data_IF_176654647057
#
_entry.id   IF_176654647057
#
_cell.length_a   1.000
_cell.length_b   1.000
_cell.length_c   1.000
_cell.angle_alpha   90.00
_cell.angle_beta   90.00
_cell.angle_gamma   90.00
#
_symmetry.space_group_name_H-M   'P 1'
#
loop_
_entity.id
_entity.type
_entity.pdbx_description
1 polymer ?
#
# COMPACT_ATOMS: atom_id res chain seq x y z
N UNK A 1 -1.72 16.91 23.04
CA UNK A 1 -0.93 17.17 21.63
C UNK A 1 -1.10 18.73 21.09
N UNK A 2 -0.07 19.37 20.78
CA UNK A 2 -0.91 20.99 20.14
C UNK A 2 -1.17 20.42 18.86
N UNK A 3 -2.29 21.55 18.11
CA UNK A 3 -2.04 21.43 16.87
C UNK A 3 -1.18 21.20 15.63
N UNK A 4 -0.17 21.35 16.27
CA UNK A 4 1.43 21.48 15.54
C UNK A 4 2.09 19.86 15.47
N UNK A 5 1.28 18.59 16.24
CA UNK A 5 1.53 17.26 16.16
C UNK A 5 2.60 17.61 17.44
N UNK A 6 3.13 18.49 18.19
CA UNK A 6 4.23 18.26 19.40
C UNK A 6 3.55 18.15 20.41
N UNK A 7 4.30 17.26 20.90
CA UNK A 7 3.85 16.63 22.54
C UNK A 7 3.73 17.91 23.11
N UNK A 8 3.02 18.71 24.56
CA UNK A 8 2.81 19.83 25.31
C UNK A 8 3.50 18.95 26.34
N UNK A 9 4.55 19.49 26.38
CA UNK A 9 5.93 19.44 27.61
C UNK A 9 5.01 19.60 29.10
N UNK A 10 4.25 18.57 29.57
CA UNK A 10 3.64 18.63 30.97
C UNK A 10 4.74 18.09 31.82
N UNK A 11 5.20 18.86 32.86
CA UNK A 11 6.40 18.69 34.24
C UNK A 11 6.45 17.73 35.18
N UNK A 12 6.01 16.25 34.62
CA UNK A 12 5.34 15.42 35.75
C UNK A 12 4.88 13.74 34.98
N UNK A 13 5.55 14.09 33.53
CA UNK A 13 5.43 12.74 32.67
C UNK A 13 6.33 12.49 32.24
N UNK A 14 7.01 11.03 32.27
CA UNK A 14 8.43 11.15 31.14
C UNK A 14 8.11 10.62 30.34
N UNK A 15 8.19 12.16 29.19
CA UNK A 15 8.39 12.35 28.17
C UNK A 15 9.03 10.96 27.33
N UNK A 16 9.86 10.34 28.12
CA UNK A 16 10.98 9.31 27.53
C UNK A 16 9.78 8.09 27.61
N UNK A 17 9.48 7.74 28.33
CA UNK A 17 8.20 6.50 28.61
C UNK A 17 7.64 6.54 27.55
N UNK A 18 6.82 7.69 27.36
CA UNK A 18 5.64 8.00 25.90
C UNK A 18 6.61 7.95 24.98
N UNK A 19 7.88 8.34 24.44
CA UNK A 19 8.11 8.45 23.34
C UNK A 19 9.21 7.10 22.99
N UNK A 20 9.26 6.06 24.44
CA UNK A 20 9.45 4.98 23.97
C UNK A 20 8.27 4.00 23.63
N UNK A 21 7.57 4.38 24.07
CA UNK A 21 5.99 3.31 23.67
C UNK A 21 5.46 3.41 22.59
N UNK A 22 5.79 4.94 22.09
CA UNK A 22 5.48 5.44 20.66
C UNK A 22 6.20 4.60 19.32
N UNK A 23 7.78 4.67 20.41
CA UNK A 23 8.80 4.07 19.21
C UNK A 23 8.46 2.64 19.06
N UNK A 24 8.35 1.89 20.25
CA UNK A 24 8.07 0.09 20.53
C UNK A 24 6.36 -0.19 20.09
N UNK A 25 5.93 0.77 19.69
CA UNK A 25 4.13 0.66 19.21
C UNK A 25 4.66 0.84 17.51
N UNK A 26 5.52 1.91 17.30
CA UNK A 26 5.41 2.13 15.57
C UNK A 26 6.43 1.87 14.70
N UNK A 27 8.21 1.78 15.70
CA UNK A 27 8.67 1.44 15.12
C UNK A 27 8.56 -0.34 15.21
N UNK A 28 8.87 -1.00 14.26
CA UNK A 28 9.20 -2.63 14.14
C UNK A 28 10.53 -3.08 14.58
N UNK A 29 10.72 -2.84 15.45
CA UNK A 29 11.77 -3.26 16.19
C UNK A 29 12.29 -4.76 16.37
N UNK A 30 11.64 -5.61 15.45
CA UNK A 30 11.51 -6.62 15.26
C UNK A 30 12.47 -6.92 14.03
N UNK A 31 14.01 -6.30 14.05
CA UNK A 31 14.56 -6.61 12.94
C UNK A 31 14.58 -7.79 11.83
N UNK A 32 13.60 -7.84 11.18
CA UNK A 32 13.20 -9.37 10.43
C UNK A 32 12.88 -10.56 11.23
N UNK A 33 12.75 -10.32 12.35
CA UNK A 33 12.21 -11.75 13.40
C UNK A 33 10.89 -11.32 14.00
N UNK A 34 10.11 -11.78 13.16
CA UNK A 34 8.84 -12.21 13.38
C UNK A 34 8.60 -13.19 14.49
N UNK A 35 7.68 -12.89 15.54
CA UNK A 35 7.46 -13.77 16.84
C UNK A 35 7.00 -15.56 15.83
N UNK A 36 7.70 -16.61 16.06
CA UNK A 36 7.63 -17.61 15.30
C UNK A 36 6.14 -18.07 15.19
N UNK A 37 5.12 -18.00 14.29
CA UNK A 37 3.98 -18.40 14.22
C UNK A 37 4.08 -19.70 13.64
N UNK A 38 3.23 -20.84 14.17
CA UNK A 38 3.35 -22.29 13.41
C UNK A 38 3.05 -21.93 11.95
N UNK A 39 1.96 -21.08 11.84
CA UNK A 39 1.35 -21.03 10.31
C UNK A 39 2.94 -20.38 9.67
N UNK A 40 3.67 -20.07 10.05
CA UNK A 40 5.03 -19.46 9.35
C UNK A 40 6.10 -20.29 9.60
N UNK A 41 5.87 -21.48 9.36
CA UNK A 41 6.10 -23.17 8.85
C UNK A 41 6.32 -23.46 7.10
N UNK A 42 7.79 -23.76 6.98
CA UNK A 42 7.12 -24.35 5.46
C UNK A 42 6.94 -25.58 5.45
N UNK A 43 6.50 -26.25 6.16
CA UNK A 43 5.85 -27.45 6.73
C UNK A 43 4.08 -27.16 6.46
N UNK A 44 3.57 -26.02 6.84
CA UNK A 44 2.65 -25.65 7.15
C UNK A 44 1.90 -25.08 5.70
N UNK A 45 3.12 -24.28 4.99
CA UNK A 45 2.78 -23.95 3.48
C UNK A 45 2.96 -24.83 2.16
N UNK A 46 3.68 -25.81 2.72
CA UNK A 46 3.55 -26.51 1.99
C UNK A 46 2.04 -27.53 1.65
N UNK A 47 1.66 -27.66 3.01
CA UNK A 47 0.05 -28.29 3.05
C UNK A 47 -0.84 -27.68 2.63
N UNK A 48 -0.76 -26.47 2.99
CA UNK A 48 -1.93 -25.25 2.02
C UNK A 48 -1.76 -24.98 1.12
N UNK A 49 -0.49 -24.99 0.33
CA UNK A 49 -0.44 -24.50 -1.19
C UNK A 49 -0.89 -25.19 -2.19
N UNK A 50 -1.45 -26.53 -2.67
CA UNK A 50 -2.28 -27.32 -3.07
C UNK A 50 -4.08 -26.59 -2.86
N UNK A 51 -4.14 -26.63 -1.68
CA UNK A 51 -5.60 -26.64 -1.31
C UNK A 51 -5.97 -25.03 -1.85
N UNK A 52 -4.82 -23.93 -1.41
CA UNK A 52 -5.16 -23.15 -1.85
C UNK A 52 -4.99 -22.16 -3.35
N UNK A 53 -3.77 -23.53 -4.03
CA UNK A 53 -4.10 -23.69 -5.59
C UNK A 53 -5.12 -23.96 -6.36
N UNK A 54 -6.06 -25.25 -5.38
CA UNK A 54 -7.13 -25.70 -6.17
C UNK A 54 -8.40 -24.90 -6.03
N UNK A 55 -8.07 -23.97 -4.53
CA UNK A 55 -9.25 -22.86 -4.77
C UNK A 55 -9.10 -21.63 -5.83
N UNK A 56 -8.22 -21.42 -6.36
CA UNK A 56 -7.52 -20.47 -7.03
C UNK A 56 -7.93 -20.29 -8.24
N UNK A 57 -7.87 -21.75 -8.63
CA UNK A 57 -7.82 -22.77 -10.19
C UNK A 57 -9.30 -22.97 -10.45
N UNK A 58 -10.24 -23.31 -9.34
CA UNK A 58 -11.65 -23.49 -9.23
C UNK A 58 -12.37 -21.89 -9.34
N UNK A 59 -11.45 -20.75 -9.36
CA UNK A 59 -12.60 -19.49 -8.92
C UNK A 59 -11.81 -19.01 -10.24
N UNK A 60 -10.75 -19.26 -10.97
CA UNK A 60 -10.16 -18.77 -12.32
C UNK A 60 -11.10 -19.90 -13.39
N UNK A 61 -11.06 -20.60 -13.11
CA UNK A 61 -11.84 -21.72 -14.33
C UNK A 61 -13.91 -21.03 -14.32
N UNK A 62 -13.90 -21.11 -12.92
CA UNK A 62 -15.95 -20.25 -12.80
C UNK A 62 -15.86 -18.82 -13.40
N UNK A 63 -14.78 -17.82 -13.32
CA UNK A 63 -14.34 -17.22 -13.80
C UNK A 63 -14.29 -16.90 -15.47
N UNK A 64 -13.87 -17.78 -15.76
CA UNK A 64 -13.67 -18.29 -17.30
C UNK A 64 -14.56 -18.33 -17.78
N UNK A 65 -15.31 -19.68 -17.45
CA UNK A 65 -16.98 -19.67 -17.68
C UNK A 65 -17.76 -18.97 -17.85
N UNK A 66 -18.17 -18.05 -16.34
CA UNK A 66 -19.18 -17.05 -16.30
C UNK A 66 -18.62 -15.88 -17.51
N UNK A 67 -17.52 -14.90 -17.77
CA UNK A 67 -17.19 -14.62 -18.56
C UNK A 67 -16.51 -14.39 -20.22
N UNK A 68 -16.07 -15.44 -20.45
CA UNK A 68 -15.38 -15.97 -21.40
C UNK A 68 -17.00 -16.42 -22.18
N UNK A 69 -17.53 -17.57 -21.63
CA UNK A 69 -18.28 -18.29 -22.38
C UNK A 69 -19.85 -17.51 -22.52
N UNK A 70 -20.44 -17.16 -20.83
CA UNK A 70 -22.04 -16.53 -21.06
C UNK A 70 -21.81 -15.41 -21.15
N UNK A 71 -20.79 -14.55 -21.57
CA UNK A 71 -20.62 -12.98 -21.70
C UNK A 71 -21.89 -12.35 -21.03
N UNK A 72 -21.62 -12.68 -19.55
CA UNK A 72 -22.43 -11.96 -18.93
C UNK A 72 -21.92 -10.53 -18.76
N UNK A 73 -22.57 -9.15 -18.05
CA UNK A 73 -21.80 -8.03 -18.14
C UNK A 73 -20.79 -8.36 -16.59
N UNK A 74 -19.92 -7.67 -16.22
CA UNK A 74 -18.88 -7.92 -15.27
C UNK A 74 -19.96 -7.46 -13.62
N UNK A 75 -19.96 -8.60 -12.90
CA UNK A 75 -20.76 -8.04 -11.73
C UNK A 75 -19.94 -7.42 -10.97
N UNK A 76 -20.13 -6.28 -10.18
CA UNK A 76 -19.69 -5.22 -9.35
C UNK A 76 -18.41 -5.44 -8.97
N UNK A 77 -18.83 -6.98 -8.10
CA UNK A 77 -17.33 -8.01 -7.63
C UNK A 77 -15.99 -7.83 -8.46
N UNK A 78 -16.66 -7.93 -9.75
CA UNK A 78 -15.37 -8.35 -10.82
C UNK A 78 -14.99 -6.91 -11.35
N UNK A 79 -15.97 -5.98 -11.22
CA UNK A 79 -15.02 -4.79 -11.78
C UNK A 79 -14.10 -4.57 -11.06
N UNK A 80 -14.51 -4.68 -9.95
CA UNK A 80 -13.43 -3.85 -8.18
C UNK A 80 -12.54 -5.10 -8.49
N UNK A 81 -12.29 -6.50 -8.75
CA UNK A 81 -11.48 -6.81 -8.98
C UNK A 81 -10.44 -6.97 -9.94
N UNK A 82 -11.04 -6.82 -11.18
CA UNK A 82 -9.92 -5.98 -11.93
C UNK A 82 -9.72 -4.84 -11.91
N UNK A 83 -10.06 -3.86 -11.66
CA UNK A 83 -9.67 -2.78 -11.00
C UNK A 83 -8.30 -2.39 -10.22
N UNK A 84 -8.38 -2.97 -9.24
CA UNK A 84 -7.34 -3.28 -8.17
C UNK A 84 -6.41 -4.19 -9.04
N UNK A 85 -6.84 -5.61 -9.80
CA UNK A 85 -5.46 -5.94 -10.46
C UNK A 85 -4.87 -5.21 -11.06
N UNK A 86 -5.48 -4.31 -12.09
CA UNK A 86 -5.10 -3.19 -12.60
C UNK A 86 -4.14 -2.13 -12.51
N UNK A 87 -4.87 -1.47 -11.04
CA UNK A 87 -4.05 -0.78 -9.92
C UNK A 87 -2.79 -1.28 -9.36
N UNK A 88 -3.05 -2.43 -9.23
CA UNK A 88 -1.71 -3.60 -8.36
C UNK A 88 -1.63 -3.50 -6.91
N UNK A 89 -2.84 -3.12 -6.68
CA UNK A 89 -2.87 -3.05 -5.09
C UNK A 89 -3.21 -4.20 -4.26
N UNK A 90 -2.68 -4.40 -3.05
CA UNK A 90 -3.30 -5.79 -2.27
C UNK A 90 -4.34 -5.21 -1.87
N UNK A 91 -5.61 -6.26 -1.55
CA UNK A 91 -6.70 -6.16 -0.73
C UNK A 91 -7.26 -4.73 0.42
N UNK A 92 -5.63 -5.02 1.40
CA UNK A 92 -5.70 -4.71 2.59
C UNK A 92 -5.43 -3.23 2.37
N UNK A 93 -4.20 -2.48 0.98
CA UNK A 93 -4.31 -1.75 0.78
C UNK A 93 -4.87 -0.90 -0.12
N UNK A 94 -5.70 -1.78 -0.74
CA UNK A 94 -7.15 -0.62 -1.50
C UNK A 94 -7.74 -0.28 -0.44
N UNK A 95 -8.39 -1.04 0.33
CA UNK A 95 -9.63 -1.16 1.03
C UNK A 95 -9.14 0.13 2.70
N UNK A 96 -7.86 0.31 2.34
CA UNK A 96 -7.39 1.51 3.48
C UNK A 96 -6.81 3.07 2.32
N UNK A 97 -6.48 2.48 1.45
CA UNK A 97 -6.29 4.05 0.54
C UNK A 97 -7.54 4.93 -0.07
N UNK A 98 -8.49 3.79 -0.40
CA UNK A 98 -9.49 4.23 -1.36
C UNK A 98 -10.52 4.57 -0.26
N UNK A 99 -11.73 5.37 -0.25
CA UNK A 99 -12.99 5.96 0.07
C UNK A 99 -13.86 5.23 -1.04
N UNK A 100 -14.95 5.15 -0.22
CA UNK A 100 -16.76 4.91 -1.23
C UNK A 100 -16.44 5.33 -2.14
N UNK A 101 -16.10 7.09 -1.95
CA UNK A 101 -16.31 7.99 -3.05
C UNK A 101 -15.52 7.71 -4.24
N UNK A 102 -13.65 7.57 -3.58
CA UNK A 102 -12.71 7.55 -4.81
C UNK A 102 -13.27 5.75 -5.64
N UNK A 103 -13.93 4.87 -4.80
CA UNK A 103 -14.31 3.23 -5.84
C UNK A 103 -15.37 3.92 -6.73
N UNK A 104 -16.74 5.03 -6.72
CA UNK A 104 -17.42 5.51 -7.07
C UNK A 104 -16.83 6.40 -8.47
N UNK A 105 -15.62 6.98 -8.44
CA UNK A 105 -15.11 7.42 -9.40
C UNK A 105 -14.23 6.15 -10.04
N UNK A 106 -13.79 5.48 -9.68
CA UNK A 106 -13.13 4.29 -10.91
C UNK A 106 -14.35 3.58 -10.85
N UNK A 107 -15.65 3.33 -10.68
CA UNK A 107 -16.92 2.42 -11.44
C UNK A 107 -16.92 3.88 -12.84
N UNK A 108 -17.06 4.99 -12.23
CA UNK A 108 -18.06 5.73 -13.41
C UNK A 108 -16.56 6.06 -14.98
N UNK A 109 -15.61 6.16 -14.22
CA UNK A 109 -14.25 5.87 -15.63
C UNK A 109 -14.00 4.61 -15.88
N UNK A 110 -14.98 3.82 -15.52
CA UNK A 110 -14.90 2.23 -16.73
C UNK A 110 -13.70 1.93 -16.18
N UNK A 111 -13.11 1.58 -14.62
CA UNK A 111 -11.57 1.91 -14.87
C UNK A 111 -11.32 -0.22 -15.06
N UNK A 112 -12.58 -0.88 -14.61
CA UNK A 112 -12.25 -1.93 -15.07
C UNK A 112 -11.68 -2.19 -16.73
N UNK A 113 -11.65 -1.26 -17.41
CA UNK A 113 -10.75 -1.43 -18.75
C UNK A 113 -9.58 -1.21 -18.61
N UNK A 114 -8.49 -1.93 -18.97
CA UNK A 114 -7.20 -2.11 -18.77
C UNK A 114 -6.73 -0.53 -19.56
N UNK A 115 -7.33 0.41 -20.24
CA UNK A 115 -6.56 1.54 -20.90
C UNK A 115 -7.28 2.74 -20.13
N UNK A 116 -8.74 2.65 -19.81
CA UNK A 116 -8.71 3.50 -18.87
C UNK A 116 -8.62 3.88 -17.31
N UNK A 117 -8.06 2.34 -16.84
CA UNK A 117 -7.47 2.54 -15.51
C UNK A 117 -5.91 3.10 -15.68
N UNK A 118 -5.59 2.98 -16.76
CA UNK A 118 -3.79 3.38 -17.15
C UNK A 118 -3.78 4.64 -17.04
N UNK A 119 -5.20 5.11 -17.64
CA UNK A 119 -5.26 7.23 -17.39
C UNK A 119 -5.38 7.49 -16.38
N UNK A 120 -6.57 7.01 -15.92
CA UNK A 120 -6.50 6.94 -14.44
C UNK A 120 -5.95 7.12 -13.43
N UNK A 121 -4.67 6.15 -13.26
CA UNK A 121 -3.41 6.24 -12.33
C UNK A 121 -2.48 7.11 -13.10
N UNK A 122 -2.27 7.42 -14.22
CA UNK A 122 -1.33 8.34 -14.71
C UNK A 122 -1.61 9.55 -14.24
N UNK A 123 -3.31 10.04 -14.22
CA UNK A 123 -3.96 11.33 -13.57
C UNK A 123 -3.24 11.48 -12.58
N UNK A 124 -4.05 10.54 -11.77
CA UNK A 124 -3.89 10.41 -10.17
C UNK A 124 -1.94 10.35 -10.11
N UNK A 125 -1.19 9.59 -10.04
CA UNK A 125 0.35 9.67 -10.21
C UNK A 125 0.87 10.93 -10.42
N UNK A 126 -0.14 11.87 -11.59
CA UNK A 126 0.63 13.11 -11.90
C UNK A 126 -0.10 14.14 -10.63
N UNK A 127 -0.85 13.93 -10.30
CA UNK A 127 -1.94 14.95 -9.33
C UNK A 127 -0.76 14.32 -7.93
N UNK A 128 -1.15 13.57 -7.81
CA UNK A 128 0.03 13.25 -6.33
C UNK A 128 1.56 13.68 -6.49
N UNK A 129 2.46 13.53 -7.56
CA UNK A 129 3.60 14.05 -8.03
C UNK A 129 3.83 15.53 -8.21
N UNK A 130 2.48 16.19 -8.49
CA UNK A 130 1.82 17.61 -8.53
C UNK A 130 1.96 18.27 -6.74
N UNK A 131 1.59 17.61 -6.46
CA UNK A 131 1.24 18.01 -5.05
C UNK A 131 1.99 17.38 -3.91
N UNK A 132 3.31 16.65 -4.06
CA UNK A 132 4.36 16.60 -3.88
C UNK A 132 5.71 17.61 -4.43
N UNK A 133 5.37 17.67 -5.40
CA UNK A 133 6.68 18.90 -5.82
C UNK A 133 5.93 20.44 -5.34
N UNK A 134 4.62 20.75 -4.76
CA UNK A 134 3.94 21.98 -4.48
C UNK A 134 4.48 22.02 -2.66
N UNK A 135 4.76 20.73 -1.89
CA UNK A 135 5.35 20.40 -0.83
C UNK A 135 6.50 21.32 -0.18
N UNK A 136 6.62 22.01 0.85
CA UNK A 136 8.19 22.17 1.47
C UNK A 136 8.73 21.64 1.53
N UNK A 137 8.10 20.07 2.52
CA UNK A 137 9.10 18.98 2.01
C UNK A 137 9.95 18.56 1.64
N UNK A 138 9.02 17.90 0.10
CA UNK A 138 10.08 17.51 -1.22
C UNK A 138 11.05 18.68 -1.77
N UNK A 139 10.56 20.04 -1.54
CA UNK A 139 11.92 20.84 -2.30
C UNK A 139 12.66 20.81 -1.56
N UNK A 140 12.91 20.71 0.25
CA UNK A 140 14.09 20.65 0.90
C UNK A 140 14.72 19.57 0.86
N UNK A 141 14.37 18.20 0.60
CA UNK A 141 14.59 17.13 0.33
C UNK A 141 15.47 16.84 -0.66
N UNK A 142 14.79 17.86 -2.33
CA UNK A 142 15.10 18.12 -3.41
C UNK A 142 16.92 18.43 -3.37
N UNK A 143 16.93 19.58 -2.31
CA UNK A 143 17.83 20.16 -2.26
C UNK A 143 19.07 20.00 -1.80
N UNK A 144 18.36 18.93 -0.31
CA UNK A 144 19.54 18.13 0.21
C UNK A 144 20.17 16.90 -0.97
N UNK A 145 19.48 16.08 -1.07
CA UNK A 145 19.43 15.28 -2.22
C UNK A 145 20.84 16.12 -3.54
N UNK A 146 20.40 17.32 -4.08
CA UNK A 146 21.32 18.22 -5.15
C UNK A 146 23.09 18.31 -4.33
N UNK A 147 23.07 19.02 -3.15
CA UNK A 147 23.53 19.08 -2.02
C UNK A 147 24.68 18.08 -1.50
N UNK A 148 23.85 16.86 -1.43
CA UNK A 148 24.34 15.84 -0.77
C UNK A 148 25.22 14.85 -1.95
N UNK A 149 25.73 14.95 -2.62
CA UNK A 149 26.84 14.75 -3.90
C UNK A 149 27.62 14.52 -3.52
N UNK A 150 28.38 14.57 -2.40
CA UNK A 150 29.91 14.75 -1.77
C UNK A 150 29.60 13.88 -0.32
N UNK A 151 28.74 12.61 -0.28
CA UNK A 151 29.23 11.52 1.13
C UNK A 151 30.00 10.90 0.88
N UNK A 152 31.22 11.36 0.20
CA UNK A 152 32.42 10.27 -0.25
C UNK A 152 32.91 9.43 1.35
N UNK A 153 32.40 8.08 1.76
CA UNK A 153 32.85 7.70 2.76
C UNK A 153 34.01 7.09 2.64
N UNK A 154 35.43 8.03 2.13
CA UNK A 154 36.85 7.68 2.01
C UNK A 154 37.20 8.51 3.11
N UNK A 155 37.72 7.76 4.30
CA UNK A 155 38.01 7.93 5.78
C UNK A 155 39.53 8.75 5.50
N UNK A 156 39.77 9.88 5.20
CA UNK A 156 41.06 10.49 5.62
C UNK A 156 41.93 9.82 7.05
N UNK A 157 42.62 9.20 6.83
CA UNK A 157 43.58 8.22 7.88
C UNK A 157 44.97 9.40 7.76
#
# INVERSE_FOLDING_TARGET
>A
MDRNGKLKKNKGVDNDEVIKQIIIDNLDVTGGYKRESIYDTLAWHTIIFPLTIFRYIKWTALWYWRFAIQKEEYDDDAKLYLIRKYIGVSQMEFDQKYTDEDIDDLFERECWLKTNCATWKAERDAAEQEKMAQSGRYKRYKRYMKNAGTISFVDED
#
